data_IF_932104066221
#
_entry.id   IF_932104066221
#
_cell.length_a   1.000
_cell.length_b   1.000
_cell.length_c   1.000
_cell.angle_alpha   90.00
_cell.angle_beta   90.00
_cell.angle_gamma   90.00
#
_symmetry.space_group_name_H-M   'P 1'
#
loop_
_entity.id
_entity.type
_entity.pdbx_description
1 polymer ?
#
# COMPACT_ATOMS: atom_id res chain seq x y z
N UNK A 1 61.78 -13.07 18.75
CA UNK A 1 62.31 -13.70 19.57
C UNK A 1 63.13 -13.23 20.59
N UNK A 2 63.22 -14.70 21.29
CA UNK A 2 63.28 -14.26 22.99
C UNK A 2 64.95 -13.62 23.27
N UNK A 3 64.81 -12.56 24.27
CA UNK A 3 66.16 -12.50 24.72
C UNK A 3 66.82 -12.87 25.72
N UNK A 4 67.76 -14.50 25.74
CA UNK A 4 67.96 -14.93 26.62
C UNK A 4 68.83 -14.09 27.91
N UNK A 5 69.50 -12.61 27.83
CA UNK A 5 70.32 -11.92 28.21
C UNK A 5 69.81 -11.34 29.35
N UNK A 6 68.46 -10.83 28.16
CA UNK A 6 67.40 -9.86 29.10
C UNK A 6 66.71 -10.86 30.32
N UNK A 7 66.23 -11.93 29.97
CA UNK A 7 65.41 -13.15 31.07
C UNK A 7 66.42 -13.17 32.41
N UNK A 8 67.81 -13.58 31.44
CA UNK A 8 68.68 -13.90 32.40
C UNK A 8 68.98 -13.13 34.05
N UNK A 9 69.04 -11.64 33.33
CA UNK A 9 69.20 -10.30 34.37
C UNK A 9 67.45 -10.37 35.22
N UNK A 10 67.15 -10.22 34.60
CA UNK A 10 65.42 -10.06 35.10
C UNK A 10 65.04 -11.01 36.53
N UNK A 11 65.77 -12.56 36.27
CA UNK A 11 65.15 -13.45 36.79
C UNK A 11 66.67 -13.36 38.45
N UNK A 12 67.75 -12.66 37.75
CA UNK A 12 68.54 -12.61 39.20
C UNK A 12 68.39 -11.39 39.99
N UNK A 13 67.99 -10.33 38.93
CA UNK A 13 67.52 -9.00 39.78
C UNK A 13 65.88 -9.13 40.81
N UNK A 14 64.89 -9.83 40.23
CA UNK A 14 63.98 -10.16 41.15
C UNK A 14 63.76 -11.43 42.16
N UNK A 15 65.04 -12.67 41.64
CA UNK A 15 64.85 -13.59 42.37
C UNK A 15 66.32 -14.26 43.10
N UNK A 16 67.07 -13.03 42.78
CA UNK A 16 68.07 -13.12 43.92
C UNK A 16 68.94 -15.17 42.76
N UNK A 17 68.69 -15.28 41.95
CA UNK A 17 68.86 -16.66 40.98
C UNK A 17 69.96 -15.97 39.90
N UNK A 18 70.83 -16.74 39.98
CA UNK A 18 71.70 -16.64 38.65
C UNK A 18 71.71 -18.10 37.75
N UNK A 19 70.97 -17.64 36.72
CA UNK A 19 70.80 -18.49 35.38
C UNK A 19 71.73 -18.91 34.60
N UNK A 20 73.00 -20.23 34.56
CA UNK A 20 73.54 -20.31 33.42
C UNK A 20 73.37 -20.53 32.16
N UNK A 21 74.10 -20.69 31.17
CA UNK A 21 73.67 -20.68 29.81
C UNK A 21 72.92 -21.84 29.27
N UNK A 22 73.65 -22.90 30.03
CA UNK A 22 73.03 -24.33 29.97
C UNK A 22 71.73 -25.02 30.94
N UNK A 23 71.23 -23.82 31.31
CA UNK A 23 70.42 -23.97 32.26
C UNK A 23 68.88 -24.61 31.78
N UNK A 24 68.43 -25.65 32.31
CA UNK A 24 67.32 -25.88 31.67
C UNK A 24 65.76 -25.34 31.78
N UNK A 25 65.70 -24.28 32.72
CA UNK A 25 64.66 -22.92 32.81
C UNK A 25 64.46 -22.88 31.23
N UNK A 26 65.69 -21.86 30.94
CA UNK A 26 65.82 -21.34 29.63
C UNK A 26 65.64 -22.10 28.25
N UNK A 27 65.82 -23.23 28.65
CA UNK A 27 65.31 -24.48 27.33
C UNK A 27 63.58 -24.14 27.69
N UNK A 28 63.36 -24.57 28.56
CA UNK A 28 61.83 -24.79 29.23
C UNK A 28 61.17 -23.64 28.41
N UNK A 29 61.75 -22.66 28.57
CA UNK A 29 61.23 -20.95 27.91
C UNK A 29 61.35 -21.39 26.53
N UNK A 30 62.18 -21.53 25.76
CA UNK A 30 62.33 -21.19 24.56
C UNK A 30 61.25 -22.54 24.02
N UNK A 31 61.13 -24.10 24.33
CA UNK A 31 59.88 -24.76 23.99
C UNK A 31 58.59 -24.05 24.24
N UNK A 32 58.64 -23.19 25.55
CA UNK A 32 57.07 -22.72 25.48
C UNK A 32 56.73 -21.38 24.27
N UNK A 33 58.00 -20.81 23.90
CA UNK A 33 57.55 -19.67 22.92
C UNK A 33 57.18 -20.55 22.29
N UNK A 34 58.12 -21.35 21.25
CA UNK A 34 57.59 -22.05 20.17
C UNK A 34 56.49 -22.84 20.22
N UNK A 35 55.66 -23.20 21.20
CA UNK A 35 54.75 -24.08 21.77
C UNK A 35 53.49 -22.62 21.42
N UNK A 36 53.50 -21.54 22.01
CA UNK A 36 52.48 -20.33 21.79
C UNK A 36 52.73 -19.62 20.78
N UNK A 37 53.90 -19.36 19.78
CA UNK A 37 53.92 -19.10 18.75
C UNK A 37 53.54 -19.98 17.87
N UNK A 38 53.02 -21.16 17.58
CA UNK A 38 52.79 -21.81 16.81
C UNK A 38 51.12 -22.21 17.27
N UNK A 39 50.33 -21.41 18.11
CA UNK A 39 49.38 -21.59 18.45
C UNK A 39 48.81 -19.99 18.20
N UNK A 40 49.46 -19.62 18.19
CA UNK A 40 49.27 -18.20 18.17
C UNK A 40 49.07 -18.28 16.21
N UNK A 41 49.94 -18.80 15.61
CA UNK A 41 50.44 -18.65 14.34
C UNK A 41 48.40 -19.63 13.71
N UNK A 42 48.19 -20.70 14.40
CA UNK A 42 47.63 -21.98 13.94
C UNK A 42 46.39 -20.59 14.29
N UNK A 43 45.87 -19.94 15.36
CA UNK A 43 44.64 -18.91 15.87
C UNK A 43 44.81 -18.17 14.63
N UNK A 44 45.89 -16.91 14.27
CA UNK A 44 45.38 -15.92 13.44
C UNK A 44 44.95 -16.47 12.04
N UNK A 45 45.41 -17.88 11.45
CA UNK A 45 45.25 -18.77 10.23
C UNK A 45 43.41 -18.49 10.40
N UNK A 46 43.25 -19.28 11.52
CA UNK A 46 41.64 -19.83 11.36
C UNK A 46 40.76 -18.30 11.63
N UNK A 47 41.15 -17.51 12.52
CA UNK A 47 40.56 -16.04 12.09
C UNK A 47 40.99 -15.49 10.57
N UNK A 48 41.54 -15.31 10.32
CA UNK A 48 41.80 -15.28 8.56
C UNK A 48 40.75 -15.92 7.60
N UNK A 49 40.64 -17.06 7.90
CA UNK A 49 39.81 -17.70 7.12
C UNK A 49 38.25 -17.37 7.69
N UNK A 50 38.02 -17.28 8.74
CA UNK A 50 36.88 -17.03 9.67
C UNK A 50 36.69 -15.40 9.15
N UNK A 51 36.95 -15.13 8.85
CA UNK A 51 36.84 -13.14 8.48
C UNK A 51 36.69 -13.06 6.84
N UNK A 52 37.75 -13.90 5.96
CA UNK A 52 37.25 -14.50 4.58
C UNK A 52 35.53 -14.88 4.58
N UNK A 53 35.72 -16.00 5.08
CA UNK A 53 34.14 -16.69 5.16
C UNK A 53 33.04 -15.52 5.46
N UNK A 54 33.33 -14.93 6.66
CA UNK A 54 32.26 -13.96 6.68
C UNK A 54 32.17 -12.65 6.10
N UNK A 55 33.04 -12.25 5.32
CA UNK A 55 32.91 -11.34 4.20
C UNK A 55 32.25 -11.78 3.07
N UNK A 56 32.83 -13.11 2.59
CA UNK A 56 31.94 -13.45 1.65
C UNK A 56 30.12 -13.89 1.81
N UNK A 57 29.63 -14.56 3.10
CA UNK A 57 28.22 -14.81 3.59
C UNK A 57 27.62 -12.99 3.57
N UNK A 58 28.51 -12.36 4.06
CA UNK A 58 27.43 -10.71 4.23
C UNK A 58 27.45 -10.51 2.84
N UNK A 59 28.33 -9.93 1.89
CA UNK A 59 27.92 -10.21 0.37
C UNK A 59 26.67 -10.87 -0.25
N UNK A 60 27.17 -12.63 0.01
CA UNK A 60 25.85 -13.14 -0.36
C UNK A 60 24.17 -12.23 0.13
N UNK A 61 24.23 -12.49 1.78
CA UNK A 61 22.98 -11.34 1.92
C UNK A 61 22.55 -10.50 2.07
N UNK A 62 23.66 -9.78 1.41
CA UNK A 62 23.23 -8.33 0.70
C UNK A 62 22.31 -8.54 -0.58
N UNK A 63 22.69 -9.85 -1.36
CA UNK A 63 22.93 -9.70 -2.30
C UNK A 63 21.08 -10.29 -2.29
N UNK A 64 20.96 -11.64 -1.63
CA UNK A 64 19.82 -11.87 -1.09
C UNK A 64 19.04 -11.26 -0.52
N UNK A 65 19.34 -10.12 0.36
CA UNK A 65 18.29 -8.86 0.80
C UNK A 65 17.84 -8.15 -0.27
N UNK A 66 18.58 -8.01 -1.58
CA UNK A 66 18.33 -6.81 -2.76
C UNK A 66 17.17 -7.80 -3.67
N UNK A 67 17.53 -8.76 -3.66
CA UNK A 67 16.65 -10.17 -4.64
C UNK A 67 15.51 -9.85 -3.78
N UNK A 68 15.19 -10.35 -2.49
CA UNK A 68 13.84 -9.95 -1.69
C UNK A 68 13.17 -8.75 -1.86
N UNK A 69 13.83 -7.80 -1.23
CA UNK A 69 13.54 -6.10 -1.06
C UNK A 69 12.37 -6.18 -2.75
N UNK A 70 13.43 -6.58 -4.02
CA UNK A 70 13.14 -6.46 -5.24
C UNK A 70 11.97 -7.05 -5.60
N UNK A 71 11.41 -8.41 -4.95
CA UNK A 71 10.46 -9.27 -5.37
C UNK A 71 9.52 -8.18 -3.90
N UNK A 72 9.52 -8.18 -3.05
CA UNK A 72 8.47 -7.69 -2.21
C UNK A 72 7.83 -6.29 -3.08
N UNK A 73 8.74 -5.64 -3.48
CA UNK A 73 8.43 -3.75 -4.08
C UNK A 73 7.67 -4.58 -5.05
N UNK A 74 8.11 -5.77 -6.32
CA UNK A 74 6.95 -5.97 -7.11
C UNK A 74 5.88 -6.74 -7.03
N UNK A 75 5.56 -7.76 -5.49
CA UNK A 75 4.31 -8.26 -5.54
C UNK A 75 3.76 -6.98 -4.67
N UNK A 76 4.15 -6.42 -4.26
CA UNK A 76 3.70 -4.95 -3.67
C UNK A 76 2.61 -3.96 -4.84
N UNK A 77 3.55 -3.27 -5.28
CA UNK A 77 3.05 -2.88 -6.69
C UNK A 77 1.43 -3.43 -7.85
N UNK A 78 2.29 -5.03 -7.79
CA UNK A 78 0.87 -5.58 -8.38
C UNK A 78 -0.08 -5.68 -7.71
N UNK A 79 -0.22 -6.41 -5.81
CA UNK A 79 -1.23 -5.90 -5.24
C UNK A 79 -2.10 -4.69 -5.23
N UNK A 80 -1.24 -3.54 -5.32
CA UNK A 80 -1.88 -2.21 -5.56
C UNK A 80 -2.07 -1.92 -6.60
N UNK A 81 -2.00 -2.28 -8.05
CA UNK A 81 -2.54 -2.46 -9.26
C UNK A 81 -3.84 -3.32 -9.61
N UNK A 82 -3.82 -4.52 -9.06
CA UNK A 82 -4.89 -5.09 -8.59
C UNK A 82 -6.20 -4.54 -7.59
N UNK A 83 -5.72 -4.29 -6.46
CA UNK A 83 -6.67 -3.34 -5.93
C UNK A 83 -7.35 -1.69 -6.58
N UNK A 84 -6.12 -1.46 -7.10
CA UNK A 84 -6.80 -0.49 -7.49
C UNK A 84 -7.73 -0.49 -9.24
N UNK A 85 -7.57 -1.54 -10.20
CA UNK A 85 -8.26 -2.23 -10.38
C UNK A 85 -9.73 -2.45 -10.40
N UNK A 86 -10.16 -3.06 -9.10
CA UNK A 86 -11.08 -3.53 -8.66
C UNK A 86 -11.53 -2.62 -7.98
N UNK A 87 -11.06 -1.16 -7.51
CA UNK A 87 -11.96 -0.26 -7.40
C UNK A 87 -12.03 0.24 -8.34
N UNK A 88 -11.81 1.02 -9.26
CA UNK A 88 -12.02 1.29 -10.16
C UNK A 88 -13.52 0.30 -11.39
N UNK A 89 -13.21 -0.68 -10.91
CA UNK A 89 -14.50 -1.65 -11.71
C UNK A 89 -15.82 -1.06 -10.72
N UNK A 90 -15.73 -1.31 -9.33
CA UNK A 90 -16.52 -1.23 -8.30
C UNK A 90 -17.34 0.16 -8.64
N UNK A 91 -16.41 1.56 -8.79
CA UNK A 91 -16.84 2.50 -8.79
C UNK A 91 -17.34 2.54 -10.07
N UNK A 92 -16.92 2.16 -11.24
CA UNK A 92 -17.79 2.08 -12.75
C UNK A 92 -18.81 1.37 -12.72
N UNK A 93 -19.31 0.32 -11.70
CA UNK A 93 -20.43 -0.77 -11.47
C UNK A 93 -21.16 0.40 -11.05
N UNK A 94 -21.41 0.94 -9.71
CA UNK A 94 -21.81 2.01 -9.14
C UNK A 94 -22.39 3.23 -9.50
N UNK A 95 -21.28 3.81 -10.60
CA UNK A 95 -21.92 4.80 -11.39
C UNK A 95 -23.22 4.66 -12.12
N UNK A 96 -22.59 3.25 -13.10
CA UNK A 96 -23.82 2.54 -13.95
C UNK A 96 -24.91 2.19 -13.40
N UNK A 97 -24.91 2.07 -12.06
CA UNK A 97 -26.46 1.35 -11.20
C UNK A 97 -27.05 3.06 -10.93
N UNK A 98 -26.27 3.76 -11.03
CA UNK A 98 -26.43 4.92 -9.93
C UNK A 98 -27.45 5.59 -11.32
N UNK A 99 -26.46 5.18 -12.78
CA UNK A 99 -27.20 6.11 -13.60
C UNK A 99 -28.49 5.28 -14.25
N UNK A 100 -28.80 4.31 -14.33
CA UNK A 100 -29.90 3.52 -14.18
C UNK A 100 -31.06 4.24 -13.62
N UNK A 101 -30.46 4.49 -12.21
CA UNK A 101 -31.54 4.75 -10.96
C UNK A 101 -32.25 6.23 -11.77
N UNK A 102 -31.04 6.79 -11.81
CA UNK A 102 -31.66 8.44 -12.71
C UNK A 102 -32.43 8.53 -13.71
N UNK A 103 -32.26 7.46 -14.29
CA UNK A 103 -32.92 7.26 -16.13
C UNK A 103 -34.42 6.85 -15.44
N UNK A 104 -34.27 5.70 -14.91
CA UNK A 104 -35.84 5.25 -14.53
C UNK A 104 -36.15 6.43 -13.53
N UNK A 105 -35.90 7.28 -12.94
CA UNK A 105 -36.48 8.82 -12.32
C UNK A 105 -37.03 9.68 -13.53
N UNK A 106 -35.93 9.52 -14.10
CA UNK A 106 -36.44 10.73 -15.45
C UNK A 106 -37.72 10.56 -16.46
N UNK A 107 -37.05 8.81 -16.69
CA UNK A 107 -38.45 8.67 -17.79
C UNK A 107 -39.83 8.37 -16.42
N UNK A 108 -39.38 8.32 -15.52
CA UNK A 108 -40.84 8.32 -14.56
C UNK A 108 -41.46 9.96 -14.46
N UNK A 109 -40.59 10.54 -13.79
CA UNK A 109 -41.22 12.40 -14.59
C UNK A 109 -41.50 12.71 -15.65
N UNK A 110 -40.82 12.01 -16.60
CA UNK A 110 -41.23 11.87 -18.42
C UNK A 110 -42.59 11.27 -18.10
N UNK A 111 -43.20 10.65 -17.81
CA UNK A 111 -44.01 10.00 -17.64
C UNK A 111 -45.20 10.82 -17.02
N UNK A 112 -44.82 11.32 -15.83
CA UNK A 112 -46.14 11.90 -15.35
C UNK A 112 -45.90 13.99 -15.65
N UNK A 113 -44.94 13.40 -16.73
CA UNK A 113 -45.22 15.06 -17.68
C UNK A 113 -46.34 15.10 -19.17
N UNK A 114 -46.09 13.56 -19.03
CA UNK A 114 -46.83 12.93 -20.41
C UNK A 114 -47.91 13.13 -20.00
N UNK A 115 -48.50 12.49 -18.47
CA UNK A 115 -49.83 12.25 -18.29
C UNK A 115 -50.27 13.64 -17.58
N UNK A 116 -49.75 14.62 -16.91
CA UNK A 116 -50.28 16.10 -16.95
C UNK A 116 -50.59 16.91 -18.15
N UNK A 117 -49.47 16.39 -19.05
CA UNK A 117 -49.90 17.56 -20.66
C UNK A 117 -51.23 16.70 -21.17
N UNK A 118 -51.22 15.04 -21.12
CA UNK A 118 -53.05 14.72 -21.50
C UNK A 118 -53.77 15.08 -20.61
N UNK A 119 -53.62 15.61 -19.34
CA UNK A 119 -54.98 15.93 -18.68
C UNK A 119 -54.94 17.83 -18.90
N UNK A 120 -54.50 17.87 -19.43
CA UNK A 120 -54.36 19.78 -20.01
C UNK A 120 -54.67 19.58 -21.28
N UNK A 121 -54.21 18.62 -21.97
CA UNK A 121 -55.23 18.81 -23.18
C UNK A 121 -57.02 18.22 -22.71
N UNK A 122 -57.19 17.43 -22.20
CA UNK A 122 -58.32 16.76 -21.82
C UNK A 122 -59.21 17.70 -21.48
N UNK A 123 -58.59 18.71 -20.28
CA UNK A 123 -59.10 20.02 -19.59
C UNK A 123 -59.53 20.92 -20.61
N UNK A 124 -58.53 21.36 -21.50
CA UNK A 124 -58.83 22.24 -22.49
C UNK A 124 -60.35 21.85 -23.48
N UNK A 125 -60.61 20.67 -23.73
CA UNK A 125 -61.95 20.16 -24.94
C UNK A 125 -62.70 20.16 -24.25
N UNK A 126 -62.69 19.97 -22.52
CA UNK A 126 -64.14 20.32 -21.80
C UNK A 126 -64.66 21.62 -21.39
N UNK A 127 -63.83 22.38 -21.27
CA UNK A 127 -64.14 23.53 -21.31
C UNK A 127 -64.38 24.18 -22.66
N UNK A 128 -63.90 23.56 -23.86
CA UNK A 128 -64.66 24.31 -24.48
C UNK A 128 -65.87 23.57 -24.82
N UNK A 129 -66.34 22.51 -24.91
CA UNK A 129 -67.72 22.46 -24.93
C UNK A 129 -68.61 22.75 -23.58
N UNK A 130 -68.18 23.23 -22.74
CA UNK A 130 -68.77 23.73 -21.09
C UNK A 130 -68.94 25.56 -21.33
N UNK A 131 -68.23 26.38 -22.60
CA UNK A 131 -68.75 27.68 -22.96
C UNK A 131 -68.97 27.67 -23.74
N UNK A 132 -69.34 26.49 -24.99
CA UNK A 132 -70.74 26.61 -25.92
C UNK A 132 -71.85 26.42 -25.34
N UNK A 133 -72.04 25.17 -24.20
CA UNK A 133 -73.10 25.17 -23.78
C UNK A 133 -73.89 26.22 -22.62
N UNK A 134 -72.66 27.37 -22.16
CA UNK A 134 -73.01 28.02 -21.38
C UNK A 134 -73.60 29.39 -22.36
N UNK A 135 -73.03 29.22 -23.49
CA UNK A 135 -73.34 30.58 -24.84
C UNK A 135 -74.70 30.50 -25.13
N UNK A 136 -75.13 29.16 -25.64
CA UNK A 136 -76.66 28.71 -26.12
C UNK A 136 -77.65 29.14 -24.90
N UNK A 137 -77.42 28.68 -23.55
CA UNK A 137 -78.03 29.13 -22.23
C UNK A 137 -78.18 30.52 -22.24
N UNK A 138 -77.23 31.50 -22.54
CA UNK A 138 -77.23 32.78 -22.54
C UNK A 138 -78.52 33.31 -23.66
N UNK A 139 -78.24 32.82 -24.94
CA UNK A 139 -78.83 33.13 -26.06
C UNK A 139 -80.21 32.66 -25.53
N UNK A 140 -80.81 31.82 -25.43
CA UNK A 140 -82.05 31.68 -24.59
C UNK A 140 -82.76 32.62 -23.82
N UNK A 141 -82.09 32.39 -22.82
CA UNK A 141 -82.07 33.71 -21.47
C UNK A 141 -82.71 35.23 -22.19
N UNK A 142 -81.80 35.44 -23.22
CA UNK A 142 -82.03 37.07 -24.01
C UNK A 142 -83.48 36.46 -24.51
N UNK A 143 -83.57 35.82 -25.37
CA UNK A 143 -84.95 35.44 -26.52
C UNK A 143 -86.07 35.60 -25.38
N UNK A 144 -86.13 34.99 -24.09
CA UNK A 144 -87.15 34.90 -23.13
C UNK A 144 -87.48 36.29 -22.65
N UNK A 145 -86.33 36.62 -22.72
CA UNK A 145 -86.48 38.39 -22.42
C UNK A 145 -86.95 39.52 -23.06
N UNK A 146 -86.64 38.87 -24.19
CA UNK A 146 -87.51 39.66 -25.47
C UNK A 146 -88.76 39.44 -26.02
N UNK A 147 -89.43 38.30 -25.67
CA UNK A 147 -90.96 38.06 -25.44
C UNK A 147 -91.55 38.10 -24.55
N UNK A 148 -91.05 38.72 -23.82
CA UNK A 148 -91.52 38.87 -22.52
C UNK A 148 -91.91 40.63 -22.44
N UNK A 149 -90.67 41.35 -22.79
CA UNK A 149 -90.77 42.92 -23.36
C UNK A 149 -92.03 43.08 -24.55
N UNK A 150 -91.97 42.34 -25.67
CA UNK A 150 -93.29 42.48 -26.49
C UNK A 150 -94.78 42.18 -26.31
N UNK A 151 -95.28 42.22 -24.91
CA UNK A 151 -96.32 42.07 -24.44
C UNK A 151 -96.68 42.77 -23.26
#
# INVERSE_FOLDING_TARGET
MIDFDEIRKEVAIRHNVLLDKDDPILVTVTVNDIVLNRYIENVTKQYEAANLALTVNLQQQVEQSKATAGKIITDASNYVSEQIRNAILEAVNEASDELKHKMREAQAASHDTVVSAHSVQTAKKSALISAMIAGISAVVAIVAVITVLLK
#
